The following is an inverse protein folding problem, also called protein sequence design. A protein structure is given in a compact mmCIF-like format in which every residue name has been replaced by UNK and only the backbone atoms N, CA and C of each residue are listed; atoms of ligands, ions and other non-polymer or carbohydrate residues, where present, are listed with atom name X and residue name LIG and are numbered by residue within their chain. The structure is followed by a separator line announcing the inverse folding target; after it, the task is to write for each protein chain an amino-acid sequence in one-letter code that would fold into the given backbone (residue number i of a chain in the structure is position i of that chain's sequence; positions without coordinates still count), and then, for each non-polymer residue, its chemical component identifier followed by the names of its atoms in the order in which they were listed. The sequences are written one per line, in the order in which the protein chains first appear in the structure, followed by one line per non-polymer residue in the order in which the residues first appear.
data_IF_381501251344
#
_entry.id   IF_381501251344
#
_cell.length_a   1.000
_cell.length_b   1.000
_cell.length_c   1.000
_cell.angle_alpha   90.00
_cell.angle_beta   90.00
_cell.angle_gamma   90.00
#
_symmetry.space_group_name_H-M   'P 1'
#
loop_
_entity.id
_entity.type
_entity.pdbx_description
1 polymer ?
#
# COMPACT_ATOMS: atom_id res chain seq x y z
N UNK A 1 -17.62 -19.82 -28.77
CA UNK A 1 -16.84 -18.76 -27.61
C UNK A 1 -16.78 -18.83 -26.09
N UNK A 2 -15.92 -18.85 -25.90
CA UNK A 2 -15.43 -18.67 -23.97
C UNK A 2 -16.38 -18.04 -23.68
N UNK A 3 -17.20 -18.11 -22.46
CA UNK A 3 -17.36 -16.62 -21.87
C UNK A 3 -16.83 -16.87 -20.48
N UNK A 4 -16.77 -15.59 -20.54
CA UNK A 4 -16.08 -15.24 -18.53
C UNK A 4 -17.37 -15.07 -17.45
N UNK A 5 -19.06 -15.64 -17.67
CA UNK A 5 -19.58 -15.17 -16.64
C UNK A 5 -19.78 -16.70 -16.02
N UNK A 6 -19.43 -17.52 -16.49
CA UNK A 6 -19.19 -19.12 -15.65
C UNK A 6 -18.15 -19.14 -15.08
N UNK A 7 -17.05 -18.42 -14.82
CA UNK A 7 -15.85 -18.77 -14.39
C UNK A 7 -16.19 -19.11 -13.30
N UNK A 8 -16.72 -19.06 -12.18
CA UNK A 8 -16.61 -19.66 -11.17
C UNK A 8 -16.78 -21.20 -10.85
N UNK A 9 -18.33 -21.58 -11.82
CA UNK A 9 -18.00 -22.89 -12.09
C UNK A 9 -17.15 -23.68 -12.75
N UNK A 10 -16.41 -22.75 -13.81
CA UNK A 10 -15.09 -23.91 -14.58
C UNK A 10 -14.02 -23.90 -13.40
N UNK A 11 -13.79 -22.89 -12.42
CA UNK A 11 -12.82 -23.01 -11.62
C UNK A 11 -13.52 -24.07 -10.61
N UNK A 12 -14.65 -24.62 -10.44
CA UNK A 12 -14.76 -25.08 -9.55
C UNK A 12 -14.77 -27.17 -10.50
N UNK A 13 -15.31 -26.90 -11.60
CA UNK A 13 -14.94 -27.92 -12.79
C UNK A 13 -13.97 -28.69 -12.15
N UNK A 14 -12.74 -27.41 -12.88
CA UNK A 14 -11.38 -28.05 -12.72
C UNK A 14 -10.71 -28.52 -11.37
N UNK A 15 -11.04 -27.57 -10.50
CA UNK A 15 -11.18 -28.16 -9.03
C UNK A 15 -11.59 -29.77 -8.92
N UNK A 16 -12.76 -30.03 -9.04
CA UNK A 16 -13.07 -31.35 -8.91
C UNK A 16 -12.07 -32.72 -9.86
N UNK A 17 -12.24 -32.22 -11.34
CA UNK A 17 -11.28 -32.67 -11.78
C UNK A 17 -9.78 -33.14 -11.79
N UNK A 18 -9.32 -32.15 -11.35
CA UNK A 18 -7.88 -32.02 -10.52
C UNK A 18 -7.89 -33.30 -9.30
N UNK A 19 -8.72 -33.07 -8.47
CA UNK A 19 -8.41 -33.53 -7.11
C UNK A 19 -8.61 -34.98 -7.44
N UNK A 20 -9.27 -35.65 -8.83
CA UNK A 20 -9.79 -36.85 -8.97
C UNK A 20 -8.73 -38.01 -9.59
N UNK A 21 -7.66 -36.88 -9.70
CA UNK A 21 -6.05 -36.89 -10.12
C UNK A 21 -4.73 -36.61 -9.02
N UNK A 22 -5.34 -36.92 -8.02
CA UNK A 22 -4.60 -37.00 -7.00
C UNK A 22 -3.61 -35.48 -7.18
N UNK A 23 -4.30 -34.31 -7.39
CA UNK A 23 -3.68 -33.27 -7.90
C UNK A 23 -4.57 -31.97 -6.89
N UNK A 24 -3.89 -31.33 -6.13
CA UNK A 24 -4.51 -30.51 -4.75
C UNK A 24 -4.08 -29.13 -5.07
N UNK A 25 -5.24 -28.07 -5.63
CA UNK A 25 -5.23 -26.72 -5.58
C UNK A 25 -6.31 -26.09 -4.98
N UNK A 26 -5.76 -25.21 -4.21
CA UNK A 26 -6.80 -24.53 -3.71
C UNK A 26 -8.10 -23.71 -4.51
N UNK A 27 -9.00 -22.98 -3.80
CA UNK A 27 -9.94 -22.14 -4.52
C UNK A 27 -9.49 -21.11 -5.89
N UNK A 28 -8.55 -20.43 -4.71
CA UNK A 28 -8.04 -18.92 -5.20
C UNK A 28 -6.65 -19.57 -6.19
N UNK A 29 -6.23 -20.57 -6.52
CA UNK A 29 -5.03 -20.92 -7.57
C UNK A 29 -6.27 -21.20 -8.78
N UNK A 30 -7.12 -22.05 -8.26
CA UNK A 30 -8.16 -22.30 -9.63
C UNK A 30 -8.88 -20.95 -10.52
N UNK A 31 -9.20 -20.01 -9.46
CA UNK A 31 -9.26 -18.51 -9.89
C UNK A 31 -8.49 -18.31 -10.78
N UNK A 32 -7.50 -18.11 -10.11
CA UNK A 32 -6.11 -17.70 -10.74
C UNK A 32 -6.06 -18.47 -12.32
N UNK A 33 -6.17 -19.49 -12.28
CA UNK A 33 -5.78 -20.42 -14.14
C UNK A 33 -6.94 -20.19 -14.62
N UNK A 34 -8.43 -19.89 -14.28
CA UNK A 34 -9.71 -19.82 -15.23
C UNK A 34 -9.33 -18.08 -15.76
N UNK A 35 -8.53 -17.70 -14.73
CA UNK A 35 -8.82 -16.09 -15.28
C UNK A 35 -7.49 -16.08 -16.61
N UNK A 36 -6.41 -16.73 -16.30
CA UNK A 36 -5.30 -16.62 -17.48
C UNK A 36 -5.57 -17.77 -18.63
N UNK A 37 -6.82 -18.76 -18.77
CA UNK A 37 -7.48 -18.95 -19.59
C UNK A 37 -7.89 -18.50 -20.65
N UNK A 38 -9.25 -17.14 -19.64
CA UNK A 38 -9.61 -16.48 -20.31
C UNK A 38 -9.73 -14.95 -20.74
N UNK A 39 -7.85 -14.93 -20.79
CA UNK A 39 -7.07 -14.23 -21.13
C UNK A 39 -6.56 -12.65 -20.19
N UNK A 40 -7.48 -12.42 -19.16
CA UNK A 40 -7.17 -12.08 -18.08
C UNK A 40 -5.61 -12.24 -17.02
N UNK A 41 -5.31 -10.85 -16.81
CA UNK A 41 -4.11 -11.20 -15.53
C UNK A 41 -3.86 -11.94 -14.63
N UNK A 42 -5.35 -11.71 -13.69
CA UNK A 42 -5.25 -12.16 -12.87
C UNK A 42 -6.94 -12.35 -12.65
N UNK A 43 -6.81 -12.85 -10.69
CA UNK A 43 -8.45 -13.03 -11.00
C UNK A 43 -9.53 -11.80 -10.22
N UNK A 44 -8.66 -11.21 -9.87
CA UNK A 44 -9.21 -9.63 -9.18
C UNK A 44 -9.72 -8.79 -10.63
N UNK A 45 -8.66 -8.65 -11.79
CA UNK A 45 -9.28 -8.31 -13.11
C UNK A 45 -10.86 -8.73 -14.01
N UNK A 46 -10.77 -10.34 -13.66
CA UNK A 46 -11.68 -10.89 -14.00
C UNK A 46 -13.02 -10.85 -12.81
N UNK A 47 -12.58 -11.25 -11.90
CA UNK A 47 -13.95 -10.89 -10.69
C UNK A 47 -14.31 -8.88 -11.39
N UNK A 48 -13.79 -7.93 -11.31
CA UNK A 48 -14.51 -6.85 -11.50
C UNK A 48 -15.32 -6.77 -12.92
N UNK A 49 -14.82 -7.89 -14.19
CA UNK A 49 -15.50 -7.81 -15.26
C UNK A 49 -17.16 -8.57 -14.99
N UNK A 50 -16.57 -9.63 -14.46
CA UNK A 50 -17.90 -9.92 -13.88
C UNK A 50 -19.37 -9.23 -13.18
N UNK A 51 -18.80 -8.89 -11.75
CA UNK A 51 -19.67 -7.35 -11.47
C UNK A 51 -20.15 -6.41 -12.29
N UNK A 52 -19.62 -6.24 -13.45
CA UNK A 52 -19.49 -4.86 -14.18
C UNK A 52 -20.41 -5.48 -15.00
N UNK A 53 -20.39 -6.74 -15.25
CA UNK A 53 -21.29 -7.64 -16.34
C UNK A 53 -23.06 -7.57 -15.69
N UNK A 54 -23.02 -7.63 -14.47
CA UNK A 54 -24.36 -8.14 -13.80
C UNK A 54 -25.21 -6.83 -13.65
N UNK A 55 -24.39 -5.84 -13.78
CA UNK A 55 -24.73 -4.26 -13.42
C UNK A 55 -25.44 -3.95 -14.45
N UNK A 56 -25.64 -4.30 -16.14
CA UNK A 56 -26.15 -3.95 -17.29
C UNK A 56 -27.52 -4.64 -17.44
N UNK A 57 -28.54 -4.87 -16.55
CA UNK A 57 -29.52 -5.97 -16.78
C UNK A 57 -30.79 -5.66 -16.16
N UNK A 58 -31.61 -4.18 -16.23
CA UNK A 58 -32.39 -4.29 -16.33
C UNK A 58 -33.27 -2.96 -17.06
N UNK A 59 -34.21 -2.89 -18.32
CA UNK A 59 -34.98 -2.24 -18.64
C UNK A 59 -36.23 -1.44 -17.56
N UNK A 60 -36.04 -0.03 -18.13
CA UNK A 60 -37.37 0.92 -18.48
C UNK A 60 -36.99 2.65 -17.67
N UNK A 61 -37.44 3.68 -18.61
CA UNK A 61 -37.86 4.56 -18.21
C UNK A 61 -38.36 5.36 -17.03
N UNK A 62 -37.56 6.33 -16.74
CA UNK A 62 -38.93 7.56 -16.45
C UNK A 62 -37.88 8.33 -15.89
N UNK A 63 -37.60 10.18 -15.84
CA UNK A 63 -37.09 11.41 -16.73
C UNK A 63 -36.99 11.52 -15.13
N UNK A 64 -35.63 12.11 -14.61
CA UNK A 64 -35.28 12.75 -13.52
C UNK A 64 -33.72 12.75 -13.42
N UNK A 65 -33.19 13.97 -13.52
CA UNK A 65 -31.88 14.71 -13.60
C UNK A 65 -31.33 14.28 -12.70
N UNK A 66 -30.30 12.95 -13.00
CA UNK A 66 -29.15 12.42 -11.95
C UNK A 66 -27.93 12.48 -12.88
N UNK A 67 -26.91 12.68 -12.73
CA UNK A 67 -25.53 12.58 -13.23
C UNK A 67 -25.12 11.83 -13.03
N UNK A 68 -24.31 10.81 -14.21
CA UNK A 68 -24.18 9.44 -14.12
C UNK A 68 -23.28 9.56 -13.36
N UNK A 69 -23.55 7.36 -13.02
CA UNK A 69 -22.62 7.35 -11.82
C UNK A 69 -21.18 7.03 -12.29
N UNK A 70 -20.32 8.15 -11.67
CA UNK A 70 -18.88 8.20 -12.11
C UNK A 70 -18.44 7.39 -11.39
N UNK A 71 -16.95 7.11 -11.21
CA UNK A 71 -15.93 6.40 -10.32
C UNK A 71 -15.73 6.47 -9.19
N UNK A 72 -16.63 7.82 -8.52
CA UNK A 72 -16.61 8.27 -7.19
C UNK A 72 -17.01 7.21 -6.15
N UNK A 73 -16.21 7.54 -5.06
CA UNK A 73 -16.09 7.72 -3.85
C UNK A 73 -17.13 6.55 -3.37
N UNK A 74 -15.87 5.71 -2.60
CA UNK A 74 -15.60 5.20 -1.48
C UNK A 74 -14.49 5.78 -0.92
N UNK A 75 -14.85 6.99 0.46
CA UNK A 75 -14.20 7.80 1.10
C UNK A 75 -13.01 6.90 2.21
N UNK A 76 -12.21 6.94 1.74
CA UNK A 76 -10.99 5.91 3.00
C UNK A 76 -10.12 7.12 3.74
N UNK A 77 -11.21 6.50 5.19
CA UNK A 77 -11.16 6.67 6.54
C UNK A 77 -9.12 7.14 6.67
N UNK A 78 -8.93 8.74 6.85
CA UNK A 78 -7.29 8.79 7.00
C UNK A 78 -6.81 8.98 8.38
N UNK A 79 -5.72 8.40 8.76
CA UNK A 79 -4.94 8.33 9.90
C UNK A 79 -3.62 9.05 10.05
N UNK A 80 -4.39 10.62 10.73
CA UNK A 80 -2.73 11.54 10.72
C UNK A 80 -1.79 11.20 11.65
N UNK A 81 -0.78 11.06 11.33
CA UNK A 81 0.13 10.40 11.62
C UNK A 81 1.61 11.82 12.02
N UNK A 82 1.94 11.75 13.54
CA UNK A 82 2.60 13.16 13.83
C UNK A 82 4.02 12.74 13.30
N UNK A 83 4.69 11.92 14.03
CA UNK A 83 5.98 11.72 13.75
C UNK A 83 6.15 10.88 12.90
N UNK A 84 5.75 10.39 11.94
CA UNK A 84 6.01 8.74 11.15
C UNK A 84 5.20 8.87 10.21
N UNK A 85 6.36 8.86 9.19
CA UNK A 85 5.72 8.47 7.64
C UNK A 85 6.25 7.21 7.01
N UNK A 86 4.81 6.01 6.71
CA UNK A 86 5.10 4.82 6.43
C UNK A 86 5.55 4.31 4.83
N UNK A 87 5.99 3.17 4.73
CA UNK A 87 6.40 2.82 3.15
C UNK A 87 5.38 1.66 2.75
N UNK A 88 5.51 1.14 1.72
CA UNK A 88 4.42 0.20 1.46
C UNK A 88 5.43 -1.28 1.59
N UNK A 89 4.21 -2.31 2.02
CA UNK A 89 4.90 -3.80 2.26
C UNK A 89 5.30 -3.50 3.34
N UNK A 90 5.55 -2.86 4.14
CA UNK A 90 5.42 -3.03 6.11
C UNK A 90 4.37 -3.01 6.82
N UNK A 91 4.61 -3.74 7.51
CA UNK A 91 3.31 -3.72 8.56
C UNK A 91 4.21 -3.18 10.10
N UNK A 92 2.97 -2.24 10.25
CA UNK A 92 3.45 -1.16 11.66
C UNK A 92 2.23 -0.95 12.63
N UNK A 93 2.91 -0.79 13.14
CA UNK A 93 1.97 -0.61 15.34
C UNK A 93 1.94 0.67 15.06
N UNK A 94 0.69 1.61 14.70
CA UNK A 94 0.24 2.52 15.00
C UNK A 94 -0.59 2.88 16.07
N UNK A 95 -0.95 3.79 17.05
CA UNK A 95 -1.20 4.39 18.42
C UNK A 95 -2.18 5.01 18.21
N UNK A 96 -3.48 4.49 18.78
CA UNK A 96 -4.55 6.02 17.94
C UNK A 96 -5.15 6.23 19.53
N UNK A 97 -4.79 7.83 19.83
CA UNK A 97 -5.62 8.71 21.12
C UNK A 97 -6.79 9.34 20.89
N UNK A 98 -6.65 10.28 19.70
CA UNK A 98 -7.49 11.30 19.19
C UNK A 98 -8.70 10.28 19.30
N UNK A 99 -9.59 10.72 19.63
CA UNK A 99 -11.47 10.22 19.36
C UNK A 99 -12.12 10.52 17.92
N UNK A 100 -11.63 11.48 17.05
CA UNK A 100 -12.13 11.52 15.61
C UNK A 100 -10.92 10.60 14.87
N UNK A 101 -9.88 10.05 15.32
CA UNK A 101 -9.08 9.19 14.77
C UNK A 101 -9.92 7.56 14.84
N UNK A 102 -10.07 7.27 15.86
CA UNK A 102 -10.98 6.40 16.95
C UNK A 102 -12.07 5.65 16.34
N UNK A 103 -13.02 7.02 15.92
CA UNK A 103 -14.32 7.01 14.77
C UNK A 103 -13.06 6.23 13.36
N UNK A 104 -12.53 6.83 13.05
CA UNK A 104 -11.52 6.32 11.93
C UNK A 104 -11.59 5.31 11.63
N UNK A 105 -11.00 4.40 12.04
CA UNK A 105 -10.68 3.06 12.76
C UNK A 105 -12.00 2.22 12.75
N UNK A 106 -12.91 2.52 13.19
CA UNK A 106 -14.42 1.52 13.33
C UNK A 106 -14.92 1.56 12.34
N UNK A 107 -14.84 2.71 11.91
CA UNK A 107 -15.28 2.86 10.28
C UNK A 107 -15.00 1.84 9.56
N UNK A 108 -13.25 2.07 9.43
CA UNK A 108 -12.22 1.38 8.46
C UNK A 108 -13.07 -0.02 8.84
N UNK A 109 -13.00 -0.81 10.03
CA UNK A 109 -13.09 -1.89 10.84
C UNK A 109 -14.47 -2.63 10.36
N UNK A 110 -15.41 -1.56 10.06
CA UNK A 110 -16.83 -1.96 9.79
C UNK A 110 -16.73 -2.20 8.61
N UNK A 111 -15.50 -1.57 7.59
CA UNK A 111 -15.96 -1.67 6.39
C UNK A 111 -15.24 -2.70 5.55
N UNK A 112 -14.24 -2.31 4.33
CA UNK A 112 -13.24 -3.02 3.90
C UNK A 112 -11.69 -3.04 4.33
N UNK A 113 -11.68 -2.78 5.71
CA UNK A 113 -10.45 -2.21 6.47
C UNK A 113 -9.19 -1.23 5.75
N UNK A 114 -9.64 -0.43 4.78
CA UNK A 114 -8.95 0.31 4.13
C UNK A 114 -8.53 1.87 4.72
N UNK A 115 -8.01 2.20 5.17
CA UNK A 115 -7.31 3.46 5.46
C UNK A 115 -6.19 4.08 4.78
N UNK A 116 -6.19 5.62 4.52
CA UNK A 116 -4.69 5.95 4.21
C UNK A 116 -4.05 6.56 5.31
N UNK A 117 -2.80 5.75 5.93
CA UNK A 117 -1.82 6.68 6.81
C UNK A 117 -1.10 7.93 6.00
N UNK A 118 -1.67 9.62 6.48
CA UNK A 118 -1.08 10.72 6.25
C UNK A 118 0.15 10.87 7.36
N UNK A 119 1.12 11.58 6.87
CA UNK A 119 1.58 12.74 7.73
C UNK A 119 1.31 14.01 7.88
N UNK A 120 1.76 14.66 9.25
CA UNK A 120 1.31 15.72 9.59
C UNK A 120 2.03 16.43 9.52
N UNK A 121 1.91 17.82 7.97
CA UNK A 121 3.22 19.18 8.13
C UNK A 121 3.13 19.96 9.16
N UNK A 122 2.32 20.02 10.27
CA UNK A 122 2.39 20.57 11.62
C UNK A 122 1.69 19.84 12.98
N UNK A 123 3.26 19.08 13.64
CA UNK A 123 2.93 17.70 14.55
C UNK A 123 2.16 18.55 15.63
N UNK A 124 2.41 20.39 15.96
CA UNK A 124 1.54 20.78 17.28
C UNK A 124 0.42 20.53 17.40
N UNK A 125 -0.47 20.52 16.27
CA UNK A 125 -1.88 20.47 15.56
C UNK A 125 -2.68 18.97 16.08
N UNK A 126 -3.21 19.23 16.92
CA UNK A 126 -4.68 18.24 17.61
C UNK A 126 -5.32 17.68 16.42
N UNK A 127 -5.79 18.41 15.64
CA UNK A 127 -7.42 18.13 14.75
C UNK A 127 -6.40 18.87 13.51
N UNK A 128 -5.32 17.87 12.81
CA UNK A 128 -4.97 18.42 11.21
C UNK A 128 -6.73 18.52 10.27
N UNK A 129 -7.72 19.00 10.59
CA UNK A 129 -8.71 19.78 9.78
C UNK A 129 -8.55 20.17 8.38
N UNK A 130 -7.72 20.14 7.82
CA UNK A 130 -7.53 21.22 6.62
C UNK A 130 -6.17 20.44 5.64
N UNK A 131 -6.59 20.46 4.39
CA UNK A 131 -5.19 20.11 3.64
C UNK A 131 -4.40 20.35 3.49
N UNK A 132 -3.83 21.71 4.31
CA UNK A 132 -2.53 22.46 4.75
C UNK A 132 -1.78 21.86 5.38
N UNK A 133 -2.56 21.16 6.61
CA UNK A 133 -2.43 20.59 7.58
C UNK A 133 -1.60 18.81 7.20
N UNK A 134 -2.05 18.56 6.22
CA UNK A 134 -2.07 16.96 5.84
C UNK A 134 -0.37 17.42 4.62
N UNK A 135 0.49 16.11 4.73
CA UNK A 135 1.24 15.92 3.32
C UNK A 135 -0.05 15.39 2.32
N UNK A 136 0.34 16.24 0.94
CA UNK A 136 -0.71 15.75 -0.25
C UNK A 136 -0.65 14.03 -0.69
N UNK A 137 0.84 12.99 0.00
CA UNK A 137 0.71 11.83 -0.20
C UNK A 137 0.68 11.16 1.01
N UNK A 138 -0.22 10.01 0.87
CA UNK A 138 0.09 9.07 2.10
C UNK A 138 0.15 7.46 1.99
N UNK A 139 -0.25 6.51 2.41
CA UNK A 139 -0.09 5.02 1.87
C UNK A 139 -1.38 4.81 2.12
N UNK A 140 -2.35 3.99 1.58
CA UNK A 140 -3.02 2.78 1.50
C UNK A 140 -2.83 1.88 2.38
N UNK A 141 -3.38 1.53 3.45
CA UNK A 141 -3.32 0.02 4.23
C UNK A 141 -4.41 -0.44 4.81
N UNK A 142 -4.61 -1.76 4.97
CA UNK A 142 -5.35 -2.35 5.37
C UNK A 142 -5.37 -2.71 7.07
N UNK A 143 -6.07 -2.31 7.81
CA UNK A 143 -5.95 -2.60 9.34
C UNK A 143 -6.46 -4.36 9.54
N UNK A 144 -5.28 -4.67 9.77
CA UNK A 144 -4.84 -5.76 10.25
C UNK A 144 -6.12 -6.08 11.77
N UNK A 145 -5.43 -5.09 12.83
CA UNK A 145 -6.08 -5.91 13.92
C UNK A 145 -6.34 -4.20 14.53
N UNK A 146 -7.12 -4.19 15.51
CA UNK A 146 -7.71 -2.81 16.60
C UNK A 146 -7.44 -4.06 18.03
N UNK A 147 -6.36 -3.51 19.30
CA UNK A 147 -6.85 -3.66 20.24
C UNK A 147 -6.77 -2.90 21.06
N UNK A 148 -7.93 -2.04 22.27
CA UNK A 148 -7.68 -0.82 23.41
C UNK A 148 -6.28 -1.46 23.91
N UNK A 149 -5.67 -0.97 24.47
CA UNK A 149 -4.94 -1.26 25.73
C UNK A 149 -5.51 -0.93 26.81
N UNK A 150 -4.66 -0.81 28.37
CA UNK A 150 -5.18 -1.01 29.86
C UNK A 150 -5.03 0.78 30.07
N UNK A 151 -4.52 1.76 29.15
CA UNK A 151 -4.06 3.25 29.32
C UNK A 151 -5.54 3.61 28.75
N UNK A 152 -6.59 2.66 28.08
CA UNK A 152 -7.51 2.93 27.07
C UNK A 152 -6.65 3.34 25.69
N UNK A 153 -5.78 3.54 24.92
CA UNK A 153 -5.02 4.04 23.67
C UNK A 153 -5.02 2.90 22.97
N UNK A 154 -5.61 3.07 21.59
CA UNK A 154 -6.06 2.18 21.15
C UNK A 154 -4.61 1.75 19.63
N UNK A 155 -4.18 0.25 20.03
CA UNK A 155 -3.78 0.13 19.21
C UNK A 155 -3.80 -0.48 18.20
N UNK A 156 -3.21 0.18 17.12
CA UNK A 156 -4.09 -0.76 15.60
C UNK A 156 -2.65 -1.08 14.49
N UNK A 157 -2.87 -2.21 14.36
CA UNK A 157 -1.75 -2.68 13.29
C UNK A 157 -2.22 -2.73 11.83
N UNK A 158 -1.51 -1.79 11.25
CA UNK A 158 -1.41 -1.63 9.88
C UNK A 158 -0.53 -2.48 8.98
N UNK A 159 -1.17 -2.93 7.54
CA UNK A 159 -0.16 -3.15 6.61
C UNK A 159 -0.49 -1.98 5.53
N UNK A 160 0.80 -1.65 5.33
CA UNK A 160 0.87 -0.42 4.27
C UNK A 160 0.92 -1.46 2.55
N UNK A 161 -0.02 -0.93 1.95
CA UNK A 161 0.01 -1.42 0.64
C UNK A 161 0.67 -1.04 -0.68
N UNK A 162 0.28 0.40 -0.80
CA UNK A 162 0.60 1.15 -1.53
C UNK A 162 0.37 3.01 -1.67
N UNK A 163 1.05 3.66 -2.42
CA UNK A 163 1.39 4.89 -2.34
C UNK A 163 0.15 5.77 -2.90
N UNK A 164 -0.25 5.80 -2.08
CA UNK A 164 -1.36 7.23 -2.83
C UNK A 164 -1.73 8.57 -2.54
N UNK A 165 -1.88 9.66 -3.33
CA UNK A 165 -2.13 11.11 -3.57
C UNK A 165 -3.40 11.39 -3.03
N UNK A 166 -3.66 12.35 -1.75
CA UNK A 166 -5.14 13.31 -1.96
C UNK A 166 -5.55 13.47 -2.78
N UNK A 167 -6.70 13.34 -3.92
CA UNK A 167 -7.38 14.43 -4.52
C UNK A 167 -8.40 15.22 -4.20
N UNK A 168 -9.14 14.90 -2.82
CA UNK A 168 -10.08 15.37 -2.48
C UNK A 168 -10.15 15.25 -0.85
N UNK A 169 -10.28 16.21 0.01
CA UNK A 169 -10.10 16.01 1.79
C UNK A 169 -11.68 16.09 1.76
N UNK A 170 -12.30 15.78 2.98
CA UNK A 170 -13.52 15.16 3.49
C UNK A 170 -13.50 15.26 5.11
N UNK A 171 -13.98 16.51 5.41
CA UNK A 171 -14.15 16.78 6.84
C UNK A 171 -15.17 16.49 7.33
N UNK A 172 -15.58 15.46 8.42
CA UNK A 172 -16.79 14.64 9.25
C UNK A 172 -16.35 14.52 10.53
N UNK A 173 -16.90 13.64 10.81
CA UNK A 173 -17.18 12.60 12.28
C UNK A 173 -15.33 12.52 12.36
N UNK A 174 -15.18 11.97 11.23
CA UNK A 174 -13.94 11.34 11.11
C UNK A 174 -13.42 12.17 9.76
N UNK A 175 -12.16 12.09 9.77
CA UNK A 175 -11.37 12.60 8.36
C UNK A 175 -11.08 11.27 7.20
N UNK A 176 -11.75 12.19 6.12
CA UNK A 176 -11.74 10.89 4.99
C UNK A 176 -11.28 11.59 3.82
N UNK A 177 -10.58 10.57 2.53
CA UNK A 177 -10.52 11.51 1.21
C UNK A 177 -10.83 10.79 0.47
N UNK A 178 -10.91 11.00 -0.80
CA UNK A 178 -10.46 10.95 -1.79
C UNK A 178 -9.00 10.69 -2.03
N UNK A 179 -8.70 9.63 -2.95
CA UNK A 179 -7.41 9.03 -3.17
C UNK A 179 -6.83 8.25 -4.67
N UNK A 180 -6.17 8.82 -5.37
CA UNK A 180 -5.56 8.22 -6.46
C UNK A 180 -4.30 7.48 -6.41
N UNK A 181 -3.83 6.17 -6.53
CA UNK A 181 -1.95 5.20 -6.53
C UNK A 181 -1.45 6.18 -6.96
N UNK A 182 -0.02 6.36 -6.14
CA UNK A 182 1.36 6.81 -7.05
C UNK A 182 1.58 5.83 -8.06
N UNK A 183 1.27 5.34 -9.02
CA UNK A 183 2.34 4.21 -10.47
C UNK A 183 3.94 4.59 -9.66
N UNK A 184 4.32 3.36 -9.91
CA UNK A 184 6.02 3.27 -9.82
C UNK A 184 6.66 3.18 -10.89
N UNK A 185 7.69 4.10 -11.53
CA UNK A 185 8.41 4.56 -12.74
C UNK A 185 9.08 4.08 -12.65
N UNK A 186 10.47 3.39 -13.70
CA UNK A 186 11.81 3.16 -14.00
C UNK A 186 12.19 1.92 -12.96
N UNK A 187 11.03 0.89 -12.51
CA UNK A 187 11.22 0.20 -11.29
C UNK A 187 11.86 -1.41 -11.82
N UNK A 188 11.65 -1.20 -13.54
CA UNK A 188 12.70 -2.67 -13.92
C UNK A 188 13.85 -1.93 -14.76
N UNK A 189 13.83 -0.64 -14.63
CA UNK A 189 15.54 -0.32 -15.45
C UNK A 189 16.65 -0.90 -15.36
N UNK A 190 17.37 -1.58 -16.29
CA UNK A 190 18.77 -1.56 -15.44
C UNK A 190 19.17 -0.39 -14.31
N UNK A 191 18.85 0.83 -15.24
CA UNK A 191 19.66 1.91 -13.65
C UNK A 191 19.25 1.63 -12.58
N UNK A 192 17.73 1.15 -12.51
CA UNK A 192 17.11 1.28 -11.10
C UNK A 192 18.10 -0.43 -10.52
N UNK A 193 18.26 -0.82 -11.09
CA UNK A 193 18.85 -2.28 -10.83
C UNK A 193 20.61 -2.08 -10.29
N UNK A 194 20.92 -1.39 -11.16
CA UNK A 194 22.34 -0.68 -10.81
C UNK A 194 22.39 0.02 -9.55
N UNK A 195 21.69 1.03 -9.66
CA UNK A 195 21.58 1.73 -8.17
C UNK A 195 20.75 1.20 -6.57
N UNK A 196 20.46 0.35 -7.31
CA UNK A 196 19.94 -0.76 -5.95
C UNK A 196 20.89 -1.43 -5.46
N UNK A 197 22.00 -1.76 -6.22
CA UNK A 197 23.73 -2.40 -5.55
C UNK A 197 24.17 -1.76 -4.80
N UNK A 198 24.18 -0.26 -5.59
CA UNK A 198 24.73 0.71 -4.65
C UNK A 198 24.03 1.41 -3.55
N UNK A 199 22.97 1.32 -3.85
CA UNK A 199 22.38 1.27 -2.00
C UNK A 199 22.26 0.45 -1.20
N UNK A 200 22.29 -0.73 -0.94
CA UNK A 200 22.43 -2.19 -0.35
C UNK A 200 24.23 -1.68 0.17
N UNK A 201 25.36 -1.55 -0.61
CA UNK A 201 26.36 -1.04 -0.51
C UNK A 201 26.77 -0.10 0.61
N UNK A 202 25.97 1.09 -0.42
CA UNK A 202 26.34 2.58 1.05
C UNK A 202 25.33 2.02 2.20
N UNK A 203 23.83 1.33 2.53
CA UNK A 203 23.36 1.24 3.38
C UNK A 203 23.76 0.18 4.44
N UNK A 204 24.93 -0.75 4.08
CA UNK A 204 26.08 -1.70 4.77
C UNK A 204 26.94 -0.78 5.66
N UNK A 205 27.39 0.18 5.12
CA UNK A 205 28.14 1.17 5.77
C UNK A 205 27.51 1.84 6.95
N UNK A 206 26.63 2.44 6.10
CA UNK A 206 25.59 3.60 6.96
C UNK A 206 25.00 2.70 8.47
N UNK A 207 24.17 1.36 8.15
CA UNK A 207 24.06 1.22 9.22
C UNK A 207 25.33 0.33 10.41
N UNK A 208 26.76 0.61 9.90
CA UNK A 208 27.30 -0.15 10.18
C UNK A 208 27.73 -1.78 10.59
N UNK A 209 26.41 -2.31 9.80
CA UNK A 209 26.57 -3.69 9.93
C UNK A 209 27.04 -4.63 8.66
N UNK A 210 28.39 -5.16 8.75
CA UNK A 210 29.33 -5.75 8.11
C UNK A 210 28.38 -6.72 7.49
N UNK A 211 27.68 -6.78 6.80
CA UNK A 211 26.88 -8.00 5.79
C UNK A 211 27.70 -8.63 5.23
N UNK A 212 29.04 -8.25 5.03
CA UNK A 212 29.91 -9.32 4.24
C UNK A 212 29.96 -10.51 4.70
N UNK A 213 30.38 -10.45 6.04
CA UNK A 213 30.48 -11.77 7.10
C UNK A 213 29.71 -12.31 7.18
N UNK A 214 28.38 -11.83 6.71
CA UNK A 214 27.07 -12.84 7.12
C UNK A 214 26.43 -13.39 6.13
N UNK A 215 26.45 -15.19 6.15
CA UNK A 215 26.03 -15.97 5.33
C UNK A 215 24.60 -15.36 4.67
N UNK A 216 24.12 -15.59 3.11
CA UNK A 216 22.74 -14.76 2.47
C UNK A 216 21.20 -15.69 3.33
N UNK A 217 21.19 -16.13 4.58
CA UNK A 217 20.12 -16.64 4.93
C UNK A 217 20.38 -15.51 6.48
N UNK A 218 21.03 -14.89 6.49
CA UNK A 218 21.19 -13.92 8.26
C UNK A 218 20.73 -12.61 7.48
N UNK A 219 21.18 -12.17 6.34
CA UNK A 219 21.02 -11.42 5.46
C UNK A 219 19.59 -10.74 5.58
N UNK A 220 18.84 -11.67 5.21
CA UNK A 220 17.28 -11.97 5.35
C UNK A 220 16.55 -11.63 6.63
N UNK A 221 17.56 -11.56 7.79
CA UNK A 221 17.33 -11.92 9.03
C UNK A 221 17.09 -10.02 9.63
N UNK A 222 17.79 -9.14 9.05
CA UNK A 222 17.97 -7.77 8.49
C UNK A 222 17.24 -7.41 7.66
N UNK A 223 16.07 -7.92 7.28
CA UNK A 223 15.54 -7.37 6.30
C UNK A 223 15.39 -6.95 5.40
N UNK A 224 16.62 -6.67 4.45
CA UNK A 224 16.78 -5.98 3.40
C UNK A 224 16.25 -6.58 2.59
N UNK A 225 15.54 -6.14 1.37
CA UNK A 225 14.88 -6.98 -0.19
C UNK A 225 16.25 -7.17 -0.76
N UNK A 226 16.02 -8.13 -1.85
CA UNK A 226 16.91 -8.59 -3.19
C UNK A 226 17.12 -6.77 -3.71
N UNK A 227 18.16 -6.84 -4.62
CA UNK A 227 18.31 -5.71 -5.76
C UNK A 227 17.46 -5.89 -6.62
N UNK A 228 16.77 -7.28 -7.05
CA UNK A 228 15.76 -7.67 -7.55
C UNK A 228 14.75 -7.14 -8.00
N UNK A 229 14.14 -6.35 -6.47
CA UNK A 229 13.31 -5.32 -6.52
C UNK A 229 13.85 -4.05 -6.12
N UNK A 230 14.01 -3.08 -6.98
CA UNK A 230 14.17 -2.33 -6.46
C UNK A 230 13.37 -0.94 -5.74
N UNK A 231 12.04 -1.05 -6.27
CA UNK A 231 11.08 -0.26 -5.90
C UNK A 231 11.14 -0.58 -4.41
N UNK A 232 11.06 -1.70 -3.40
CA UNK A 232 10.80 -2.22 -2.35
C UNK A 232 12.23 -1.92 -1.54
N UNK A 233 13.07 -2.16 -2.12
CA UNK A 233 14.65 -1.95 -1.74
C UNK A 233 14.69 -0.58 -1.07
N UNK A 234 13.94 0.38 -1.77
CA UNK A 234 14.19 2.02 -1.82
C UNK A 234 13.27 2.17 -0.58
N UNK A 235 12.25 1.35 -0.52
CA UNK A 235 11.03 1.52 0.33
C UNK A 235 11.62 1.11 2.22
N UNK A 236 11.83 -0.07 1.70
CA UNK A 236 12.58 -0.11 3.04
C UNK A 236 13.63 -0.02 3.29
N UNK A 237 14.76 0.68 2.58
CA UNK A 237 15.77 1.75 2.95
C UNK A 237 15.28 2.91 3.82
N UNK A 238 14.24 3.47 3.05
CA UNK A 238 13.48 4.95 3.09
C UNK A 238 13.18 4.96 5.02
N UNK A 239 12.44 3.89 5.21
CA UNK A 239 12.16 3.23 6.60
C UNK A 239 12.67 3.30 7.30
N UNK A 240 13.99 2.87 7.15
CA UNK A 240 15.25 2.33 8.41
C UNK A 240 16.43 3.58 8.35
N UNK A 241 16.28 4.71 7.96
CA UNK A 241 16.90 5.84 7.34
C UNK A 241 16.92 6.70 8.61
N UNK A 242 17.55 7.42 9.56
CA UNK A 242 17.44 8.00 10.83
C UNK A 242 17.43 9.56 10.15
N UNK A 243 16.50 9.94 9.04
CA UNK A 243 16.36 10.89 8.59
C UNK A 243 14.69 11.59 8.86
N UNK A 244 14.97 12.90 8.38
CA UNK A 244 13.26 13.83 9.05
C UNK A 244 11.68 13.80 8.43
N UNK A 245 11.39 13.97 8.93
CA UNK A 245 10.10 13.64 8.44
C UNK A 245 10.05 13.75 7.30
N UNK A 246 10.29 15.40 6.55
CA UNK A 246 9.78 15.84 5.30
C UNK A 246 10.90 15.55 4.26
N UNK A 247 12.31 14.43 4.74
CA UNK A 247 12.87 13.89 4.00
C UNK A 247 12.44 12.58 3.70
N UNK A 248 11.77 11.86 4.18
CA UNK A 248 10.75 10.79 4.57
C UNK A 248 9.79 10.52 3.84
N UNK A 249 9.27 11.83 3.79
CA UNK A 249 7.99 12.35 2.89
C UNK A 249 8.63 12.86 1.65
N UNK A 250 9.36 13.05 1.21
CA UNK A 250 9.80 13.47 -0.56
C UNK A 250 10.36 12.02 -0.90
N UNK A 251 10.87 10.99 -0.04
CA UNK A 251 11.09 9.80 -0.72
C UNK A 251 9.53 9.18 -1.07
N UNK A 252 8.65 9.25 0.10
CA UNK A 252 7.55 8.72 -0.10
C UNK A 252 6.32 9.02 -1.65
N UNK A 253 6.95 10.34 -1.83
CA UNK A 253 6.26 11.43 -2.73
C UNK A 253 6.73 10.74 -4.18
N UNK A 254 7.83 9.94 -4.55
CA UNK A 254 8.80 9.98 -5.46
C UNK A 254 8.05 8.69 -6.03
N UNK A 255 7.29 8.70 -6.85
CA UNK A 255 7.20 7.64 -7.71
C UNK A 255 8.07 7.03 -8.60
N UNK A 256 9.07 7.59 -8.99
CA UNK A 256 10.52 7.09 -9.80
C UNK A 256 11.22 6.79 -8.93
N UNK A 257 11.40 5.16 -9.19
CA UNK A 257 12.34 4.78 -8.37
C UNK A 257 14.13 4.99 -8.22
N UNK A 258 14.09 5.34 -9.32
CA UNK A 258 15.35 5.36 -9.80
C UNK A 258 15.55 6.89 -9.06
N UNK A 259 15.32 7.80 -9.28
CA UNK A 259 15.12 9.16 -8.21
C UNK A 259 15.19 8.91 -7.09
N UNK A 260 14.15 8.02 -6.94
CA UNK A 260 13.74 7.72 -5.43
C UNK A 260 15.79 7.18 -4.95
N UNK A 261 16.16 6.23 -5.30
CA UNK A 261 16.89 5.36 -4.74
C UNK A 261 18.67 6.26 -5.22
N UNK A 262 18.60 7.64 -6.03
CA UNK A 262 19.42 8.54 -5.91
C UNK A 262 19.59 8.82 -5.03
N UNK A 263 18.45 9.96 -4.56
CA UNK A 263 18.30 10.60 -3.07
C UNK A 263 18.28 9.56 -2.22
N UNK A 264 18.12 8.19 -2.01
CA UNK A 264 18.40 7.74 -0.72
C UNK A 264 20.13 7.30 -0.54
N UNK A 265 20.49 7.55 -1.93
CA UNK A 265 22.35 7.26 -1.53
C UNK A 265 22.55 8.57 -1.49
N UNK A 266 22.24 9.65 -1.75
CA UNK A 266 22.76 11.18 -1.43
C UNK A 266 21.99 11.65 0.45
N UNK A 267 21.35 11.17 0.73
CA UNK A 267 21.25 11.26 1.94
C UNK A 267 21.56 10.15 2.87
N UNK A 268 22.20 9.05 2.29
CA UNK A 268 22.73 8.39 3.43
C UNK A 268 24.56 8.84 3.18
N UNK A 269 25.25 9.54 2.51
CA UNK A 269 26.23 10.44 2.38
C UNK A 269 25.77 11.62 3.14
N UNK A 270 25.11 12.49 3.20
CA UNK A 270 24.99 13.56 3.65
C UNK A 270 24.69 13.09 5.48
N UNK A 271 24.31 12.68 5.85
CA UNK A 271 24.07 11.76 7.49
C UNK A 271 25.40 11.03 8.04
N UNK A 272 26.15 11.07 7.16
CA UNK A 272 27.77 10.83 7.53
C UNK A 272 28.49 11.59 8.92
N UNK A 273 27.96 11.21 10.10
CA UNK A 273 29.25 12.09 11.01
C UNK A 273 30.81 12.48 10.58
N UNK A 274 31.17 13.53 10.28
CA UNK A 274 32.83 13.21 10.20
C UNK A 274 33.09 12.85 11.18
N UNK A 275 34.68 12.23 11.00
CA UNK A 275 35.27 11.40 11.72
C UNK A 275 35.87 12.38 12.68
#
# INVERSE_FOLDING_TARGET
MRDFRDAKAMAQTLTAALAAKSVSLSHSESLELISKILGFRDWNVLAARIQASQRTGAPGLSDGVTTPPSFAQADIPIFPMRDLVLFPQTITPVFVARDRTRRAVERAMAGDRRVLVVAQRRGADNDPSTLESLYSAGVTANVINSQTQVDGVLKVSVSALQRAAITRLIVGEFLAAEVEPIEEQRGLSEEAAALSRAVLDAYRIYANVDLSSLPLQQRVRFGLPSAENPGLLADTVAQSLSIGIEQKQQLLETGDVVVRLAKILDLMSAGRPEK
#
